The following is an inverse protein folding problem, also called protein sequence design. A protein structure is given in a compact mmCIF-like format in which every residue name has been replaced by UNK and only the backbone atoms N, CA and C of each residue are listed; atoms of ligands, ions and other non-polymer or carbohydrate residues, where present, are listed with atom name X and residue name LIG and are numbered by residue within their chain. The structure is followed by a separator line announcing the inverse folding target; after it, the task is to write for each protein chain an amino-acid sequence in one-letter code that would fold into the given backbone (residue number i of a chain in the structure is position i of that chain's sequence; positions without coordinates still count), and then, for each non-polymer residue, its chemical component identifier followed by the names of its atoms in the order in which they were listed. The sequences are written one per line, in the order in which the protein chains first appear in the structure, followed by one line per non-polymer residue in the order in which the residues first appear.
data_IF_782741348316
#
_entry.id   IF_782741348316
#
_cell.length_a   1.000
_cell.length_b   1.000
_cell.length_c   1.000
_cell.angle_alpha   90.00
_cell.angle_beta   90.00
_cell.angle_gamma   90.00
#
_symmetry.space_group_name_H-M   'P 1'
#
loop_
_entity.id
_entity.type
_entity.pdbx_description
1 polymer ?
#
# COMPACT_ATOMS: atom_id res chain seq x y z
N UNK A 1 14.60 14.73 5.68
CA UNK A 1 13.82 14.99 5.67
C UNK A 1 13.34 16.46 6.61
N UNK A 2 13.10 16.93 7.01
CA UNK A 2 12.55 17.89 8.52
C UNK A 2 11.05 17.36 8.18
N UNK A 3 10.29 17.62 9.40
CA UNK A 3 9.24 17.56 10.12
C UNK A 3 8.05 17.97 9.19
N UNK A 4 8.30 19.52 9.05
CA UNK A 4 7.54 19.87 7.76
C UNK A 4 7.23 19.29 6.87
N UNK A 5 8.31 19.25 6.19
CA UNK A 5 8.27 18.66 5.11
C UNK A 5 7.68 17.22 4.85
N UNK A 6 8.04 16.18 5.98
CA UNK A 6 6.90 14.58 6.10
C UNK A 6 5.50 14.83 6.13
N UNK A 7 5.42 16.08 7.23
CA UNK A 7 3.91 16.16 7.19
C UNK A 7 3.41 16.62 5.85
N UNK A 8 4.14 17.34 5.27
CA UNK A 8 3.59 17.74 3.51
C UNK A 8 3.30 17.05 2.89
N UNK A 9 3.90 15.80 2.73
CA UNK A 9 4.05 14.53 2.34
C UNK A 9 2.90 14.06 2.44
N UNK A 10 2.67 13.53 4.03
CA UNK A 10 1.43 12.65 4.27
C UNK A 10 0.39 13.46 4.26
N UNK A 11 0.08 14.71 3.72
CA UNK A 11 -1.36 15.16 3.30
C UNK A 11 -1.40 14.94 1.50
N UNK A 12 -0.14 15.39 1.29
CA UNK A 12 -0.27 15.05 -0.56
C UNK A 12 -0.80 13.24 -0.55
N UNK A 13 -0.13 12.79 0.17
CA UNK A 13 -0.31 11.19 -0.40
C UNK A 13 -1.55 11.21 -0.28
N UNK A 14 -2.70 11.96 0.50
CA UNK A 14 -3.82 11.31 0.59
C UNK A 14 -4.73 11.66 -0.48
N UNK A 15 -4.03 12.33 -1.49
CA UNK A 15 -4.88 12.61 -2.72
C UNK A 15 -4.70 11.77 -4.02
N UNK A 16 -3.15 10.65 -3.74
CA UNK A 16 -2.61 9.76 -4.83
C UNK A 16 -3.05 8.30 -4.62
N UNK A 17 -3.51 7.89 -2.87
CA UNK A 17 -3.95 6.75 -2.99
C UNK A 17 -5.32 6.87 -2.89
N UNK A 18 -6.08 6.17 -3.90
CA UNK A 18 -7.66 5.37 -3.82
C UNK A 18 -8.37 5.82 -2.70
N UNK A 19 -7.93 5.36 -1.13
CA UNK A 19 -8.19 5.20 -0.37
C UNK A 19 -8.07 6.25 0.45
N UNK A 20 -7.41 7.45 -0.07
CA UNK A 20 -7.64 8.84 0.34
C UNK A 20 -6.73 9.19 1.77
N UNK A 21 -6.12 8.20 1.98
CA UNK A 21 -4.73 8.13 2.96
C UNK A 21 -3.73 7.51 2.65
N UNK A 22 -2.64 7.70 3.60
CA UNK A 22 -1.26 6.26 3.79
C UNK A 22 -1.77 5.47 4.32
N UNK A 23 -0.61 4.23 3.72
CA UNK A 23 -1.15 2.32 4.17
C UNK A 23 -0.40 3.19 6.27
N UNK A 24 -0.51 1.80 6.14
CA UNK A 24 -0.34 1.35 7.98
C UNK A 24 0.93 0.10 7.76
N UNK A 25 2.26 -0.02 8.06
CA UNK A 25 2.82 -0.93 8.29
C UNK A 25 2.27 -2.37 8.32
N UNK A 26 0.98 -2.43 9.38
CA UNK A 26 0.52 -3.33 9.57
C UNK A 26 -0.22 -4.33 8.16
N UNK A 27 -0.87 -3.38 7.71
CA UNK A 27 -1.10 -3.35 6.22
C UNK A 27 -0.72 -4.45 5.58
N UNK A 28 0.74 -4.24 5.70
CA UNK A 28 2.16 -5.00 4.54
C UNK A 28 2.07 -6.25 5.25
N UNK A 29 2.24 -6.07 6.47
CA UNK A 29 2.49 -7.00 7.59
C UNK A 29 1.42 -8.48 7.13
N UNK A 30 0.05 -7.88 7.05
CA UNK A 30 -0.70 -8.87 6.99
C UNK A 30 -1.26 -9.51 5.80
N UNK A 31 -0.35 -8.24 5.04
CA UNK A 31 -0.89 -9.30 3.67
C UNK A 31 0.27 -10.66 3.00
N UNK A 32 1.41 -9.98 3.73
CA UNK A 32 2.79 -10.67 3.64
C UNK A 32 2.17 -12.27 4.64
N UNK A 33 1.61 -11.99 5.56
CA UNK A 33 0.80 -13.13 7.07
C UNK A 33 0.24 -13.81 6.04
N UNK A 34 -0.55 -13.58 5.23
CA UNK A 34 -1.60 -13.87 4.59
C UNK A 34 -1.34 -15.16 3.52
N UNK A 35 0.39 -14.58 2.47
CA UNK A 35 0.77 -14.83 1.41
C UNK A 35 2.03 -16.01 1.87
N UNK A 36 2.03 -16.12 2.87
CA UNK A 36 2.77 -17.14 4.34
C UNK A 36 2.20 -18.50 4.33
N UNK A 37 0.79 -18.23 4.33
CA UNK A 37 0.05 -18.93 4.99
C UNK A 37 -0.79 -19.89 3.72
N UNK A 38 -1.34 -20.70 4.31
CA UNK A 38 -1.67 -22.07 3.88
C UNK A 38 -2.88 -21.59 3.09
N UNK A 39 -3.59 -20.34 3.56
CA UNK A 39 -4.93 -19.96 2.53
C UNK A 39 -4.65 -19.44 1.86
N UNK A 40 -3.03 -19.11 1.16
CA UNK A 40 -2.79 -18.54 -0.44
C UNK A 40 -2.33 -19.40 -1.26
N UNK A 41 -2.67 -21.05 -0.53
CA UNK A 41 -1.53 -22.48 -1.44
C UNK A 41 -1.99 -22.45 -3.03
N UNK A 42 -3.12 -21.67 -3.66
CA UNK A 42 -3.55 -21.26 -4.96
C UNK A 42 -2.87 -20.40 -5.92
N UNK A 43 -2.16 -19.36 -5.36
CA UNK A 43 -1.42 -17.75 -5.31
C UNK A 43 0.32 -18.29 -5.42
N UNK A 44 0.54 -17.85 -7.01
CA UNK A 44 1.96 -18.09 -7.49
C UNK A 44 1.99 -17.40 -8.75
N UNK A 45 3.17 -16.99 -8.52
CA UNK A 45 3.87 -15.80 -10.23
C UNK A 45 2.98 -14.69 -10.43
N UNK A 46 2.37 -14.52 -9.09
CA UNK A 46 1.28 -12.64 -8.88
C UNK A 46 2.11 -11.63 -8.26
N UNK A 47 2.02 -10.86 -8.90
CA UNK A 47 2.26 -9.21 -8.06
C UNK A 47 1.02 -9.22 -7.41
N UNK A 48 0.97 -8.53 -6.59
CA UNK A 48 0.08 -8.03 -5.60
C UNK A 48 0.18 -6.85 -4.87
N UNK A 49 -0.35 -5.73 -5.17
CA UNK A 49 -0.27 -4.67 -4.96
C UNK A 49 -0.52 -4.01 -3.52
N UNK A 50 -0.02 -3.86 -2.70
CA UNK A 50 -0.39 -3.16 -1.25
C UNK A 50 -0.27 -1.96 -1.34
N UNK A 51 -1.08 -0.70 -1.77
CA UNK A 51 -0.54 0.29 -1.75
C UNK A 51 -1.32 1.20 -2.12
N UNK A 52 -2.56 1.03 -1.31
CA UNK A 52 -3.73 1.48 -1.39
C UNK A 52 -4.77 2.37 -2.45
N UNK A 53 -4.34 1.72 -3.48
CA UNK A 53 -4.81 1.79 -4.39
C UNK A 53 -3.72 3.02 -5.69
N UNK A 54 -2.62 3.30 -5.17
CA UNK A 54 -1.92 4.26 -5.67
C UNK A 54 -1.45 3.62 -6.90
N UNK A 55 -1.12 2.50 -6.83
CA UNK A 55 -0.67 1.98 -8.82
C UNK A 55 -2.23 2.30 -9.80
N UNK A 56 -3.33 2.25 -9.53
CA UNK A 56 -4.18 2.27 -10.39
C UNK A 56 -4.85 3.59 -10.39
N UNK A 57 -4.32 4.99 -9.57
CA UNK A 57 -4.78 6.46 -9.43
C UNK A 57 -4.16 6.90 -10.56
N UNK A 58 -2.76 6.69 -11.26
CA UNK A 58 -2.35 6.96 -12.46
C UNK A 58 -2.15 5.99 -13.05
N UNK A 59 -3.51 6.24 -14.04
CA UNK A 59 -2.99 5.35 -15.70
C UNK A 59 -1.62 5.69 -16.61
N UNK A 60 -0.87 4.68 -16.38
CA UNK A 60 -0.06 4.30 -17.49
C UNK A 60 -0.48 4.29 -19.19
#
# INVERSE_FOLDING_TARGET
MDETAYEAFIKYSKNTHALGRVGNPDEVANAIAFLASSASSFITGASIPVDGGRHAMCPR
#
